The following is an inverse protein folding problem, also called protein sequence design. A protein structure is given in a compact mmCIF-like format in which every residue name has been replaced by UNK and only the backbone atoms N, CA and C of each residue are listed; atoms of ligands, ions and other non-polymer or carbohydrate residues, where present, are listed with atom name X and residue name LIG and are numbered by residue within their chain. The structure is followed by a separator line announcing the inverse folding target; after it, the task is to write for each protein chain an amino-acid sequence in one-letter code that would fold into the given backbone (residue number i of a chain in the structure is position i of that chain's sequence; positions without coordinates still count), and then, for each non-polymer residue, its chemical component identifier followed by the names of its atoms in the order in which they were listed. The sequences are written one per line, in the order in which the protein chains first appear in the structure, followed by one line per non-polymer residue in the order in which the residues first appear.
data_IF_381633821978
#
_entry.id   IF_381633821978
#
_cell.length_a   1.000
_cell.length_b   1.000
_cell.length_c   1.000
_cell.angle_alpha   90.00
_cell.angle_beta   90.00
_cell.angle_gamma   90.00
#
_symmetry.space_group_name_H-M   'P 1'
#
loop_
_entity.id
_entity.type
_entity.pdbx_description
1 polymer ?
#
# COMPACT_ATOMS: atom_id res chain seq x y z
N UNK A 1 -12.72 8.96 -14.01
CA UNK A 1 -13.13 8.03 -15.05
C UNK A 1 -12.08 6.77 -13.92
N UNK A 2 -12.73 5.97 -13.47
CA UNK A 2 -12.44 4.24 -12.85
C UNK A 2 -11.33 3.88 -13.35
N UNK A 3 -10.07 3.60 -13.99
CA UNK A 3 -9.43 2.76 -14.26
C UNK A 3 -8.35 1.94 -13.43
N UNK A 4 -8.38 0.49 -13.88
CA UNK A 4 -7.55 -0.41 -13.08
C UNK A 4 -5.79 -0.16 -13.45
N UNK A 5 -5.15 0.87 -12.73
CA UNK A 5 -3.57 1.06 -12.95
C UNK A 5 -3.07 -0.11 -11.46
N UNK A 6 -2.53 -0.65 -12.39
CA UNK A 6 -1.05 -1.41 -11.49
C UNK A 6 -1.80 -2.60 -10.72
N UNK A 7 -2.77 -3.19 -11.04
CA UNK A 7 -3.55 -4.30 -10.36
C UNK A 7 -4.42 -3.85 -9.29
N UNK A 8 -5.31 -4.19 -9.05
CA UNK A 8 -6.98 -4.43 -8.74
C UNK A 8 -6.61 -5.10 -7.07
N UNK A 9 -5.63 -5.44 -6.42
CA UNK A 9 -5.56 -6.08 -5.17
C UNK A 9 -4.04 -6.02 -4.95
N UNK A 10 -3.44 -6.36 -3.79
CA UNK A 10 -2.13 -6.58 -3.16
C UNK A 10 -2.36 -8.16 -2.49
N UNK A 11 -1.20 -8.89 -2.11
CA UNK A 11 -0.64 -9.54 -0.93
C UNK A 11 -0.38 -9.11 -0.24
N UNK A 12 -1.13 -9.36 1.01
CA UNK A 12 -0.73 -8.96 2.57
C UNK A 12 -0.58 -9.86 3.64
N UNK A 13 -0.05 -9.93 4.61
CA UNK A 13 0.49 -10.29 5.98
C UNK A 13 -1.48 -11.62 6.44
N UNK A 14 -1.85 -12.15 7.01
CA UNK A 14 -2.88 -12.29 7.32
C UNK A 14 -2.81 -11.91 8.89
N UNK A 15 -1.38 -11.64 9.61
CA UNK A 15 -1.57 -11.28 10.64
C UNK A 15 -1.65 -9.68 10.93
N UNK A 16 -0.91 -8.77 10.17
CA UNK A 16 -1.12 -7.58 10.88
C UNK A 16 -2.02 -6.47 8.98
N UNK A 17 -2.22 -7.88 8.05
CA UNK A 17 -2.06 -6.19 6.91
C UNK A 17 -1.73 -5.62 5.94
N UNK A 18 -0.49 -5.64 6.32
CA UNK A 18 0.34 -4.88 5.82
C UNK A 18 0.76 -5.98 4.21
N UNK A 19 0.84 -4.81 3.73
CA UNK A 19 1.66 -5.44 1.89
C UNK A 19 2.66 -6.49 2.19
N UNK A 20 2.61 -7.77 1.51
CA UNK A 20 3.74 -8.88 1.71
C UNK A 20 4.83 -8.33 0.44
N UNK A 21 6.21 -8.16 0.77
CA UNK A 21 7.51 -7.98 -0.32
C UNK A 21 7.56 -9.06 -0.72
N UNK A 22 8.45 -9.28 -1.56
CA UNK A 22 9.50 -10.14 -2.65
C UNK A 22 8.44 -11.17 -3.62
N UNK A 23 9.05 -12.52 -4.56
CA UNK A 23 8.37 -12.74 -5.28
C UNK A 23 7.93 -14.05 -5.04
N UNK A 24 7.60 -14.75 -6.09
CA UNK A 24 7.06 -16.28 -5.73
C UNK A 24 8.01 -17.25 -4.86
N UNK A 25 7.72 -17.28 -3.62
CA UNK A 25 8.32 -18.38 -2.60
C UNK A 25 8.89 -17.71 -1.37
N UNK A 26 9.01 -16.31 -1.43
CA UNK A 26 9.88 -15.70 -0.78
C UNK A 26 9.12 -14.06 -0.28
N UNK A 27 7.73 -14.72 -0.02
CA UNK A 27 7.17 -13.36 0.62
C UNK A 27 7.18 -13.06 1.79
N UNK A 28 7.45 -11.85 2.69
CA UNK A 28 8.14 -11.32 3.33
C UNK A 28 7.21 -10.42 4.33
N UNK A 29 6.84 -10.39 5.89
CA UNK A 29 6.32 -9.28 6.10
C UNK A 29 7.70 -8.56 6.53
N UNK A 30 7.45 -7.14 6.36
CA UNK A 30 8.53 -6.35 7.13
C UNK A 30 8.37 -5.77 8.67
N UNK A 31 6.33 -5.54 9.02
CA UNK A 31 5.83 -5.49 9.86
C UNK A 31 6.03 -6.52 11.53
N UNK A 32 5.83 -7.56 10.38
CA UNK A 32 5.72 -9.12 11.45
C UNK A 32 7.27 -9.60 11.56
N UNK A 33 8.39 -9.03 11.06
CA UNK A 33 9.50 -9.80 10.45
C UNK A 33 9.56 -11.29 10.42
N UNK A 34 8.48 -11.64 9.70
CA UNK A 34 8.28 -12.97 8.96
C UNK A 34 8.05 -13.30 8.04
N UNK A 35 8.68 -14.53 7.28
CA UNK A 35 7.97 -14.84 6.34
C UNK A 35 6.38 -15.14 6.54
N UNK A 36 6.15 -15.55 4.95
CA UNK A 36 4.53 -15.29 5.15
C UNK A 36 3.79 -16.28 4.04
N UNK A 37 3.82 -17.83 4.42
CA UNK A 37 3.47 -18.81 2.94
C UNK A 37 2.48 -18.78 2.25
N UNK A 38 1.68 -17.88 3.27
CA UNK A 38 -0.49 -17.81 2.91
C UNK A 38 -0.24 -16.38 2.63
N UNK A 39 -0.21 -15.48 1.92
CA UNK A 39 -0.75 -13.90 2.19
C UNK A 39 -2.26 -14.01 1.51
N UNK A 40 -2.85 -12.93 2.00
CA UNK A 40 -3.96 -12.93 1.98
C UNK A 40 -4.16 -11.53 0.45
N UNK A 41 -5.09 -11.90 -0.40
CA UNK A 41 -5.28 -11.02 -1.36
C UNK A 41 -5.92 -9.75 -0.62
N UNK A 42 -6.22 -8.43 -1.04
CA UNK A 42 -6.19 -7.24 -0.39
C UNK A 42 -6.81 -6.23 -1.89
N UNK A 43 -7.75 -5.57 -1.55
CA UNK A 43 -8.37 -4.43 -2.38
C UNK A 43 -7.19 -3.33 -2.20
N UNK A 44 -6.76 -2.79 -3.59
CA UNK A 44 -6.08 -1.79 -4.02
C UNK A 44 -6.74 -0.83 -5.08
N UNK A 45 -7.61 -0.45 -5.14
CA UNK A 45 -7.95 0.36 -6.23
C UNK A 45 -8.24 1.35 -6.21
N UNK A 46 -7.48 1.95 -7.85
CA UNK A 46 -7.11 3.30 -8.17
C UNK A 46 -8.46 3.91 -8.53
N UNK A 47 -8.99 4.93 -8.60
CA UNK A 47 -9.36 5.49 -9.68
C UNK A 47 -9.81 7.38 -9.56
N UNK A 48 -9.69 7.67 -11.02
CA UNK A 48 -9.61 9.27 -11.22
C UNK A 48 -10.59 10.20 -10.59
N UNK A 49 -10.62 10.98 -10.06
CA UNK A 49 -11.78 11.92 -10.20
C UNK A 49 -11.45 13.31 -10.67
N UNK A 50 -12.36 13.91 -11.06
CA UNK A 50 -12.26 14.51 -12.00
C UNK A 50 -13.15 16.32 -11.43
N UNK A 51 -12.97 17.18 -11.57
CA UNK A 51 -13.94 18.22 -10.79
C UNK A 51 -13.30 19.86 -11.99
N UNK A 52 -14.22 21.12 -11.73
CA UNK A 52 -14.03 22.10 -12.49
C UNK A 52 -12.41 22.24 -11.91
N UNK A 53 -11.57 21.69 -11.25
CA UNK A 53 -10.14 22.68 -10.65
C UNK A 53 -9.09 21.88 -11.31
N UNK A 54 -9.42 20.35 -11.62
CA UNK A 54 -8.77 19.20 -12.48
C UNK A 54 -9.02 17.83 -12.43
N UNK A 55 -7.77 17.29 -12.35
CA UNK A 55 -7.89 15.74 -11.79
C UNK A 55 -7.06 14.91 -11.03
N UNK A 56 -7.29 14.38 -10.36
CA UNK A 56 -6.38 14.02 -9.22
C UNK A 56 -7.06 12.12 -8.86
N UNK A 57 -5.78 11.36 -8.28
CA UNK A 57 -6.06 9.97 -8.32
C UNK A 57 -6.47 9.59 -6.84
N UNK A 58 -7.51 9.04 -6.43
CA UNK A 58 -8.09 8.59 -4.90
C UNK A 58 -7.34 7.06 -4.73
N UNK A 59 -7.39 6.80 -4.09
CA UNK A 59 -6.71 4.53 -3.57
C UNK A 59 -7.88 4.63 -2.99
N UNK A 60 -9.25 3.67 -2.82
CA UNK A 60 -9.68 3.08 -1.98
C UNK A 60 -8.91 1.48 -1.65
N UNK A 61 -8.95 1.52 -0.43
CA UNK A 61 -8.16 0.14 0.29
C UNK A 61 -9.64 -1.08 0.80
N UNK A 62 -8.59 -1.93 0.82
CA UNK A 62 -9.49 -3.17 1.04
C UNK A 62 -11.15 -3.20 1.61
N UNK A 63 -11.10 -2.49 2.93
CA UNK A 63 -12.69 -2.02 3.38
C UNK A 63 -13.59 -1.57 2.57
N UNK A 64 -12.72 -0.39 2.30
CA UNK A 64 -13.88 0.51 1.46
C UNK A 64 -14.27 -0.04 0.21
N UNK A 65 -13.56 -0.59 -0.53
CA UNK A 65 -13.66 -1.71 -2.12
C UNK A 65 -14.57 -3.15 -1.68
N UNK A 66 -14.14 -3.25 -0.65
CA UNK A 66 -15.44 -4.30 -0.03
C UNK A 66 -17.12 -4.19 0.65
N UNK A 67 -17.39 -2.76 0.57
CA UNK A 67 -18.60 -2.23 0.95
C UNK A 67 -19.15 -1.72 -0.55
N UNK A 68 -18.34 -1.95 -1.43
CA UNK A 68 -18.74 -1.34 -3.53
C UNK A 68 -19.05 -2.73 -3.64
N UNK A 69 -17.80 -3.55 -3.73
CA UNK A 69 -17.88 -4.59 -4.38
C UNK A 69 -18.77 -5.81 -4.41
N UNK A 70 -19.19 -5.43 -2.79
CA UNK A 70 -19.71 -7.08 -1.98
C UNK A 70 -18.81 -8.17 -1.75
N UNK A 71 -17.82 -8.24 -1.98
CA UNK A 71 -17.18 -9.61 -2.24
C UNK A 71 -15.65 -8.96 -1.70
N UNK A 72 -14.39 -9.90 -1.30
CA UNK A 72 -13.27 -10.28 -1.16
C UNK A 72 -12.64 -9.95 -1.90
N UNK A 73 -10.91 -9.60 -2.04
CA UNK A 73 -10.60 -9.41 -3.22
C UNK A 73 -9.62 -11.13 -3.17
N UNK A 74 -9.73 -12.22 -2.29
CA UNK A 74 -9.28 -13.15 -2.31
C UNK A 74 -10.21 -14.16 -3.11
N UNK A 75 -11.70 -13.88 -2.82
CA UNK A 75 -12.88 -14.70 -3.62
C UNK A 75 -12.54 -14.33 -4.85
N UNK A 76 -12.39 -13.04 -5.60
CA UNK A 76 -11.97 -12.51 -6.69
C UNK A 76 -11.27 -13.00 -7.07
N UNK A 77 -9.91 -13.19 -6.72
CA UNK A 77 -8.13 -14.05 -7.28
C UNK A 77 -8.73 -15.10 -7.49
N UNK A 78 -9.63 -16.06 -7.30
CA UNK A 78 -10.06 -17.55 -7.86
C UNK A 78 -11.10 -17.44 -8.90
N UNK A 79 -11.28 -16.10 -9.38
CA UNK A 79 -12.33 -15.91 -10.60
C UNK A 79 -11.03 -15.82 -12.03
N UNK A 80 -11.66 -15.44 -12.82
CA UNK A 80 -10.80 -15.46 -14.20
C UNK A 80 -10.38 -13.64 -14.02
N UNK A 81 -9.81 -13.07 -14.95
CA UNK A 81 -9.00 -11.77 -14.45
C UNK A 81 -10.31 -10.73 -15.09
N UNK A 82 -11.66 -11.14 -16.03
CA UNK A 82 -12.07 -10.29 -16.86
C UNK A 82 -12.95 -10.44 -15.80
N UNK A 83 -13.93 -11.46 -15.03
CA UNK A 83 -14.86 -11.42 -13.81
C UNK A 83 -14.33 -10.53 -12.53
N UNK A 84 -13.40 -10.77 -12.44
CA UNK A 84 -12.42 -9.50 -10.86
C UNK A 84 -12.90 -8.27 -11.37
N UNK A 85 -12.10 -8.02 -12.59
CA UNK A 85 -12.08 -6.18 -13.52
C UNK A 85 -14.05 -5.73 -12.88
N UNK A 86 -14.55 -6.87 -13.54
CA UNK A 86 -16.21 -6.27 -14.13
C UNK A 86 -16.97 -6.01 -12.99
N UNK A 87 -16.53 -7.34 -11.39
CA UNK A 87 -16.92 -7.34 -10.70
C UNK A 87 -16.60 -5.65 -9.52
N UNK A 88 -15.02 -5.64 -9.78
CA UNK A 88 -14.86 -3.36 -9.10
C UNK A 88 -15.65 -3.07 -9.96
N UNK A 89 -15.31 -2.79 -11.02
CA UNK A 89 -15.97 -2.03 -12.09
C UNK A 89 -17.79 -1.48 -11.37
N UNK A 90 -18.19 -2.86 -11.46
CA UNK A 90 -19.48 -2.75 -11.38
C UNK A 90 -19.99 -2.22 -9.78
N UNK A 91 -19.36 -2.74 -9.26
CA UNK A 91 -19.50 -2.01 -7.23
C UNK A 91 -19.09 0.06 -7.38
N UNK A 92 -18.06 -0.01 -8.07
CA UNK A 92 -17.70 1.15 -8.70
C UNK A 92 -18.73 2.27 -9.30
N UNK A 93 -19.56 1.48 -10.55
CA UNK A 93 -20.41 2.30 -10.73
C UNK A 93 -21.36 2.84 -10.35
N UNK A 94 -21.80 2.60 -9.00
CA UNK A 94 -22.69 3.01 -8.23
C UNK A 94 -22.02 4.45 -7.76
N UNK A 95 -20.93 4.80 -7.76
CA UNK A 95 -20.17 5.86 -7.33
C UNK A 95 -20.16 6.81 -8.12
N UNK A 96 -19.70 6.16 -9.85
CA UNK A 96 -19.11 7.00 -11.24
C UNK A 96 -20.53 8.07 -11.26
N UNK A 97 -21.55 8.26 -11.14
CA UNK A 97 -22.70 8.84 -11.46
C UNK A 97 -23.26 9.62 -10.36
N UNK A 98 -22.71 10.06 -9.07
CA UNK A 98 -23.40 10.38 -7.84
C UNK A 98 -22.64 11.30 -6.85
N UNK A 99 -23.56 12.20 -6.98
CA UNK A 99 -22.19 13.01 -5.39
C UNK A 99 -22.15 12.18 -4.08
N UNK A 100 -21.16 11.96 -3.97
CA UNK A 100 -20.47 11.31 -3.08
C UNK A 100 -18.80 11.85 -2.40
N UNK A 101 -19.30 11.62 -0.95
CA UNK A 101 -18.28 12.44 -0.02
C UNK A 101 -16.77 11.55 0.46
N UNK A 102 -15.60 11.92 -0.38
CA UNK A 102 -14.45 11.18 -0.04
C UNK A 102 -13.83 11.29 1.54
N UNK A 103 -14.40 10.70 2.20
CA UNK A 103 -12.75 11.44 3.52
C UNK A 103 -11.28 10.82 2.74
N UNK A 104 -10.21 11.80 3.17
CA UNK A 104 -9.44 11.19 2.50
C UNK A 104 -8.36 11.51 3.65
N UNK A 105 -6.55 10.72 3.50
CA UNK A 105 -5.95 10.87 4.61
C UNK A 105 -4.93 11.46 4.21
N UNK A 106 -4.04 13.11 4.33
CA UNK A 106 -3.15 13.31 3.99
C UNK A 106 -1.99 13.14 4.31
N UNK A 107 -0.73 12.08 3.99
CA UNK A 107 0.27 12.12 4.81
C UNK A 107 1.16 13.05 4.62
N UNK A 108 2.40 13.04 5.43
CA UNK A 108 3.70 13.90 5.42
C UNK A 108 4.31 14.04 3.80
N UNK A 109 4.36 12.79 3.48
CA UNK A 109 4.48 12.79 2.14
C UNK A 109 3.89 13.33 1.01
N UNK A 110 2.88 13.37 1.19
CA UNK A 110 1.49 13.93 -0.24
C UNK A 110 2.37 15.83 -0.04
N UNK A 111 2.10 16.32 1.54
CA UNK A 111 2.86 17.38 1.74
C UNK A 111 4.02 17.87 1.15
N UNK A 112 4.85 17.62 0.94
CA UNK A 112 6.09 17.22 0.57
C UNK A 112 6.50 17.41 -0.62
N UNK A 113 5.39 16.98 -1.59
CA UNK A 113 5.69 16.60 -2.93
C UNK A 113 4.43 18.18 -3.76
N UNK A 114 5.07 18.40 -4.98
CA UNK A 114 4.68 20.10 -5.56
C UNK A 114 3.29 19.54 -5.89
N UNK A 115 3.00 18.19 -6.75
CA UNK A 115 2.15 17.61 -7.11
C UNK A 115 1.37 16.59 -6.67
N UNK A 116 1.04 15.54 -5.66
CA UNK A 116 0.68 14.47 -4.73
C UNK A 116 0.02 13.71 -5.94
N UNK A 117 0.82 12.53 -6.14
CA UNK A 117 0.22 11.55 -7.16
C UNK A 117 -1.03 10.68 -7.25
N UNK A 118 -1.35 10.89 -5.79
CA UNK A 118 -2.61 10.29 -4.83
C UNK A 118 -2.92 10.14 -3.67
N UNK A 119 -4.15 10.31 -3.21
CA UNK A 119 -4.34 10.54 -2.24
C UNK A 119 -5.17 9.54 -1.61
N UNK A 120 -5.13 8.98 -0.36
CA UNK A 120 -5.94 7.78 0.29
C UNK A 120 -7.46 7.83 0.84
N UNK A 121 -8.33 7.49 0.20
CA UNK A 121 -9.80 7.51 0.51
C UNK A 121 -9.93 6.34 1.97
N UNK A 122 -10.37 7.01 3.21
CA UNK A 122 -10.49 6.60 4.36
C UNK A 122 -11.99 5.77 4.29
N UNK A 123 -12.73 6.95 4.29
CA UNK A 123 -14.41 6.63 4.29
C UNK A 123 -14.97 7.24 2.77
N UNK A 124 -15.89 6.51 2.00
CA UNK A 124 -17.00 6.79 1.07
C UNK A 124 -18.15 7.05 1.27
N UNK A 125 -18.88 8.12 1.43
CA UNK A 125 -20.10 8.59 2.33
C UNK A 125 -21.12 8.35 0.26
N UNK A 126 -22.50 7.70 0.61
CA UNK A 126 -23.03 8.62 -0.35
C UNK A 126 -23.73 9.21 0.16
N UNK A 127 -24.36 10.38 -0.78
CA UNK A 127 -24.91 11.33 -0.39
C UNK A 127 -26.53 11.11 -0.79
N UNK A 128 -27.45 11.13 -0.55
CA UNK A 128 -28.70 11.15 -1.10
C UNK A 128 -29.56 12.80 -1.16
N UNK A 129 -28.57 14.02 -1.65
CA UNK A 129 -28.41 14.78 -2.36
C UNK A 129 -28.16 15.46 -3.44
N UNK A 130 -29.42 15.41 -4.91
CA UNK A 130 -29.14 15.68 -5.83
C UNK A 130 -28.50 17.05 -5.94
N UNK A 131 -27.54 17.10 -6.77
CA UNK A 131 -26.76 18.35 -7.06
C UNK A 131 -25.45 18.91 -6.73
N UNK A 132 -24.69 18.77 -6.00
CA UNK A 132 -23.62 19.35 -4.76
C UNK A 132 -22.48 18.15 -5.27
N UNK A 133 -21.20 18.61 -5.87
CA UNK A 133 -20.34 17.76 -5.98
C UNK A 133 -19.78 16.91 -5.30
N UNK A 134 -18.93 16.45 -5.59
CA UNK A 134 -17.44 15.41 -4.86
C UNK A 134 -17.01 16.50 -4.06
N UNK A 135 -17.16 16.02 -3.01
CA UNK A 135 -16.80 16.61 -1.31
C UNK A 135 -15.29 16.17 -0.97
N UNK A 136 -14.18 16.34 -0.98
CA UNK A 136 -13.54 15.64 -0.18
C UNK A 136 -12.54 15.97 1.00
N UNK A 137 -13.33 15.86 2.06
CA UNK A 137 -12.91 15.87 3.61
C UNK A 137 -11.64 15.22 3.66
N UNK A 138 -10.89 16.67 4.47
CA UNK A 138 -9.24 15.49 4.43
C UNK A 138 -9.04 15.96 6.35
N UNK A 139 -8.77 14.89 6.41
CA UNK A 139 -8.25 14.42 7.54
C UNK A 139 -6.81 14.26 7.44
N UNK A 140 -6.16 15.24 8.27
CA UNK A 140 -4.45 15.29 8.82
C UNK A 140 -4.32 14.91 9.91
N UNK A 141 -3.46 13.75 9.55
CA UNK A 141 -2.36 12.87 10.92
C UNK A 141 -1.12 13.07 10.26
N UNK A 142 -0.74 13.93 11.34
CA UNK A 142 0.35 14.41 12.00
C UNK A 142 1.47 13.56 12.13
N UNK A 143 2.15 12.34 11.64
CA UNK A 143 3.40 11.85 12.24
C UNK A 143 3.65 12.22 13.44
N UNK A 144 3.62 12.55 14.27
CA UNK A 144 4.97 12.55 15.04
C UNK A 144 5.56 11.40 15.14
N UNK A 145 6.77 11.67 14.06
CA UNK A 145 7.85 10.60 13.97
C UNK A 145 9.13 11.96 15.44
N UNK A 146 9.33 11.34 16.19
CA UNK A 146 10.47 11.25 16.96
C UNK A 146 11.73 10.39 16.08
N UNK A 147 12.76 11.60 15.95
CA UNK A 147 13.73 11.56 15.19
C UNK A 147 14.71 10.26 15.94
N UNK A 148 14.67 9.33 15.87
CA UNK A 148 15.71 8.68 16.40
C UNK A 148 16.79 8.49 15.17
N UNK A 149 18.06 9.26 15.99
CA UNK A 149 18.95 9.77 15.30
C UNK A 149 19.98 8.59 14.07
N UNK A 150 21.14 8.90 13.28
CA UNK A 150 21.64 8.32 12.77
C UNK A 150 22.23 6.87 13.19
N UNK A 151 21.54 5.71 13.09
CA UNK A 151 22.73 4.18 13.02
C UNK A 151 24.34 4.90 12.30
N UNK A 152 25.46 4.87 12.93
CA UNK A 152 26.34 4.55 12.03
C UNK A 152 27.06 3.48 12.18
N UNK A 153 26.59 3.15 10.95
CA UNK A 153 27.44 1.85 10.38
C UNK A 153 28.66 1.57 10.65
N UNK A 154 28.97 0.40 11.84
CA UNK A 154 30.52 0.73 12.00
C UNK A 154 31.08 -0.64 10.77
N UNK A 155 31.77 -0.61 10.16
CA UNK A 155 32.84 -1.14 9.53
C UNK A 155 33.13 -2.31 10.35
N UNK A 156 33.09 -3.78 9.17
CA UNK A 156 33.32 -5.33 10.12
C UNK A 156 35.29 -5.29 9.35
N UNK A 157 35.87 -5.50 10.32
CA UNK A 157 37.72 -5.34 9.64
C UNK A 157 37.41 -7.23 9.46
N UNK A 158 37.63 -7.31 7.98
CA UNK A 158 38.35 -8.60 7.93
C UNK A 158 40.06 -8.28 8.26
N UNK A 159 40.95 -9.23 9.19
CA UNK A 159 42.01 -9.66 9.43
C UNK A 159 41.97 -10.73 9.90
N UNK A 160 42.79 -11.93 9.17
CA UNK A 160 43.31 -12.65 9.44
C UNK A 160 44.29 -13.26 8.57
N UNK A 161 45.19 -12.95 8.20
CA UNK A 161 46.47 -12.88 7.12
C UNK A 161 47.53 -13.59 8.11
N UNK A 162 47.49 -14.82 7.24
CA UNK A 162 49.34 -15.36 7.46
C UNK A 162 49.54 -15.88 9.00
N UNK A 163 49.88 -17.32 8.68
CA UNK A 163 50.78 -17.98 9.30
C UNK A 163 52.10 -18.44 8.44
N UNK A 164 53.41 -17.81 8.62
CA UNK A 164 54.80 -18.31 8.08
C UNK A 164 55.34 -18.83 9.31
N UNK A 165 56.03 -19.51 9.08
CA UNK A 165 56.57 -20.27 9.70
C UNK A 165 58.48 -19.50 10.57
N UNK A 166 59.25 -20.18 11.50
CA UNK A 166 60.02 -20.38 12.38
C UNK A 166 60.52 -19.41 12.56
N UNK A 167 61.43 -19.63 13.91
CA UNK A 167 62.43 -20.46 13.46
C UNK A 167 62.63 -20.70 15.27
N UNK A 168 64.25 -22.04 15.93
CA UNK A 168 64.83 -22.19 16.23
C UNK A 168 64.54 -22.15 17.87
N UNK A 169 65.52 -22.04 19.28
CA UNK A 169 66.37 -23.22 19.23
C UNK A 169 66.55 -23.40 20.39
N UNK A 170 66.65 -25.03 20.70
CA UNK A 170 68.00 -25.51 21.55
C UNK A 170 67.85 -25.41 23.59
N UNK A 171 68.20 -26.53 23.82
CA UNK A 171 68.70 -26.86 25.13
C UNK A 171 67.86 -27.53 26.26
N UNK A 172 67.71 -28.55 26.57
CA UNK A 172 69.49 -30.22 26.87
C UNK A 172 68.37 -30.81 27.63
#
# INVERSE_FOLDING_TARGET
MCYLANGWHYLACHRCSKKVMGDDGDLWCTKCEAKVELPIARFMVRFEVEDHTGTTVFVALDSEVQKLVRATAAELTGASEDNAKSAVISGFSQILQRAVDFQITIHSFNMKQKTPTSFTVTRINFTNQPGQGFYATVKVEGDSNTVDGPHTKKPRLDETTGMEDNKDEAAE
#
